data_IF_574748180574
#
_entry.id   IF_574748180574
#
_cell.length_a   1.000
_cell.length_b   1.000
_cell.length_c   1.000
_cell.angle_alpha   90.00
_cell.angle_beta   90.00
_cell.angle_gamma   90.00
#
_symmetry.space_group_name_H-M   'P 1'
#
loop_
_entity.id
_entity.type
_entity.pdbx_description
1 polymer ?
#
# COMPACT_ATOMS: atom_id res chain seq x y z
N UNK A 1 -6.03 -4.52 28.71
CA UNK A 1 -4.76 -4.53 28.52
C UNK A 1 -3.76 -3.85 29.31
N UNK A 2 -2.48 -4.55 29.65
CA UNK A 2 -1.66 -4.42 30.24
C UNK A 2 -0.21 -4.09 30.01
N UNK A 3 0.75 -3.34 30.58
CA UNK A 3 1.89 -3.25 29.74
C UNK A 3 2.65 -4.17 30.60
N UNK A 4 3.70 -4.69 29.69
CA UNK A 4 4.72 -5.43 29.78
C UNK A 4 5.74 -5.29 30.98
N UNK A 5 5.53 -5.90 32.00
CA UNK A 5 7.17 -5.74 33.05
C UNK A 5 8.62 -5.19 32.57
N UNK A 6 8.91 -4.44 32.79
CA UNK A 6 10.37 -3.98 32.22
C UNK A 6 10.48 -3.31 31.05
N UNK A 7 9.00 -2.91 30.51
CA UNK A 7 9.02 -2.00 29.24
C UNK A 7 8.22 -0.70 29.42
N UNK A 8 8.08 -0.41 30.80
CA UNK A 8 7.56 0.59 30.95
C UNK A 8 8.00 1.61 30.53
N UNK A 9 9.33 1.71 30.69
CA UNK A 9 10.13 3.20 29.85
C UNK A 9 10.00 3.41 28.50
N UNK A 10 9.63 2.32 27.41
CA UNK A 10 9.42 2.55 25.97
C UNK A 10 7.75 2.64 25.80
N UNK A 11 7.03 2.38 26.77
CA UNK A 11 5.77 2.69 26.53
C UNK A 11 5.16 4.07 26.54
N UNK A 12 5.98 4.55 27.79
CA UNK A 12 6.00 6.13 28.14
C UNK A 12 6.52 7.10 27.15
N UNK A 13 7.40 6.13 26.05
CA UNK A 13 7.70 7.30 25.17
C UNK A 13 6.94 7.58 24.12
N UNK A 14 5.65 6.80 23.83
CA UNK A 14 4.65 7.22 23.35
C UNK A 14 4.12 8.53 23.27
N UNK A 15 3.41 9.43 22.78
CA UNK A 15 2.92 10.59 23.24
C UNK A 15 1.88 10.23 23.71
N UNK A 16 1.37 11.11 25.11
CA UNK A 16 -0.26 10.69 25.44
C UNK A 16 -1.81 10.66 25.06
N UNK A 17 -1.53 10.99 23.68
CA UNK A 17 -2.77 11.03 23.08
C UNK A 17 -2.66 9.94 22.51
N UNK A 18 -1.92 8.90 21.86
CA UNK A 18 -1.24 7.66 21.42
C UNK A 18 -1.74 6.53 22.62
N UNK A 19 -1.65 6.68 23.55
CA UNK A 19 -1.64 5.92 24.97
C UNK A 19 -3.15 5.62 25.17
N UNK A 20 -3.28 3.92 25.82
CA UNK A 20 -4.69 3.48 26.54
C UNK A 20 -4.90 4.63 27.59
N UNK A 21 -6.26 5.11 28.02
CA UNK A 21 -6.61 5.47 29.50
C UNK A 21 -7.98 5.05 29.64
N UNK A 22 -8.03 5.31 30.99
CA UNK A 22 -9.74 4.56 31.83
C UNK A 22 -10.99 4.72 30.68
N UNK A 23 -10.40 5.83 29.68
CA UNK A 23 -11.76 6.45 29.38
C UNK A 23 -12.30 5.73 27.89
N UNK A 24 -11.31 4.87 27.64
CA UNK A 24 -11.22 3.71 26.49
C UNK A 24 -11.66 2.33 27.27
N UNK A 25 -11.58 2.04 27.92
CA UNK A 25 -12.00 0.53 28.57
C UNK A 25 -13.40 0.23 28.12
N UNK A 26 -14.46 1.39 27.42
CA UNK A 26 -15.88 0.96 27.65
C UNK A 26 -16.01 0.55 25.86
N UNK A 27 -14.53 0.76 24.88
CA UNK A 27 -14.83 0.41 23.61
C UNK A 27 -14.48 -0.51 23.15
N UNK A 28 -14.25 -1.46 22.09
CA UNK A 28 -14.38 -2.14 20.76
C UNK A 28 -12.41 -1.38 20.75
N UNK A 29 -11.44 -2.85 21.03
CA UNK A 29 -10.56 -2.19 20.77
C UNK A 29 -9.76 -3.92 19.88
N UNK A 30 -9.39 -3.55 18.61
CA UNK A 30 -8.65 -4.92 18.22
C UNK A 30 -7.34 -4.71 17.94
N UNK A 31 -6.35 -5.45 17.22
CA UNK A 31 -4.58 -5.42 17.12
C UNK A 31 -5.27 -5.41 15.91
N UNK A 32 -4.40 -4.46 15.49
CA UNK A 32 -4.09 -4.06 13.87
C UNK A 32 -3.17 -4.87 12.84
N UNK A 33 -2.85 -6.50 13.29
CA UNK A 33 -1.77 -7.34 12.76
C UNK A 33 -1.90 -7.59 11.55
N UNK A 34 -2.70 -6.32 10.40
CA UNK A 34 -2.80 -6.62 9.19
C UNK A 34 -1.69 -5.70 8.51
N UNK A 35 -1.80 -4.52 9.41
CA UNK A 35 -1.05 -3.54 8.70
C UNK A 35 0.49 -3.45 9.72
N UNK A 36 0.59 -3.73 10.99
CA UNK A 36 1.16 -3.36 11.92
C UNK A 36 1.36 -4.38 12.53
N UNK A 37 1.74 -5.32 11.84
CA UNK A 37 2.17 -7.36 12.96
C UNK A 37 3.41 -7.26 13.54
N UNK A 38 4.14 -6.51 13.80
CA UNK A 38 5.19 -6.58 14.88
C UNK A 38 5.28 -5.09 15.61
N UNK A 39 5.64 -5.30 16.77
CA UNK A 39 5.59 -4.14 17.76
C UNK A 39 6.48 -3.05 17.24
N UNK A 40 6.27 -1.78 17.23
CA UNK A 40 7.01 -0.73 16.01
C UNK A 40 7.33 0.20 17.76
N UNK A 41 8.68 0.83 16.24
CA UNK A 41 9.65 1.76 17.50
C UNK A 41 8.30 3.15 17.72
N UNK A 42 9.20 4.17 18.23
CA UNK A 42 8.46 5.80 18.67
C UNK A 42 8.58 6.30 17.27
N UNK A 43 9.98 5.98 16.12
CA UNK A 43 10.32 6.60 15.07
C UNK A 43 9.35 5.79 13.93
N UNK A 44 8.94 4.53 13.64
CA UNK A 44 7.81 3.94 13.38
C UNK A 44 6.57 4.06 13.00
N UNK A 45 6.35 4.95 14.55
CA UNK A 45 4.97 5.23 14.47
C UNK A 45 4.59 6.22 13.67
N UNK A 46 5.05 6.82 13.17
CA UNK A 46 4.43 8.01 12.04
C UNK A 46 4.04 7.21 10.99
N UNK A 47 4.08 6.03 10.76
CA UNK A 47 3.61 5.47 9.80
C UNK A 47 1.98 5.25 10.10
N UNK A 48 1.46 4.85 11.12
CA UNK A 48 0.36 4.93 11.92
C UNK A 48 -0.24 6.13 12.42
N UNK A 49 0.30 7.20 12.60
CA UNK A 49 -0.10 8.22 12.81
C UNK A 49 -0.71 8.95 11.36
N UNK A 50 0.02 9.18 10.31
CA UNK A 50 0.13 9.93 8.67
C UNK A 50 -1.30 8.78 8.62
N UNK A 51 -1.86 7.96 8.41
CA UNK A 51 -3.06 7.19 7.94
C UNK A 51 -4.26 7.68 8.75
N UNK A 52 -4.17 7.74 10.10
CA UNK A 52 -5.39 7.79 10.72
C UNK A 52 -5.16 9.33 10.85
N UNK A 53 -4.58 9.83 10.73
CA UNK A 53 -4.74 11.39 10.44
C UNK A 53 -5.87 11.43 9.59
N UNK A 54 -5.28 10.90 8.00
CA UNK A 54 -5.89 11.27 6.92
C UNK A 54 -6.91 10.57 6.85
N UNK A 55 -7.25 9.64 7.43
CA UNK A 55 -8.34 8.62 7.53
C UNK A 55 -9.38 9.34 8.34
N UNK A 56 -9.15 10.05 9.52
CA UNK A 56 -10.29 10.93 10.46
C UNK A 56 -10.37 12.05 9.42
N UNK A 57 -9.53 12.89 8.43
CA UNK A 57 -9.78 13.71 8.25
C UNK A 57 -10.85 13.63 7.05
N UNK A 58 -10.58 12.31 6.01
CA UNK A 58 -11.65 12.48 4.96
C UNK A 58 -13.21 11.82 5.57
N UNK A 59 -12.83 10.89 6.68
CA UNK A 59 -14.28 10.69 7.27
C UNK A 59 -15.04 11.29 7.95
N UNK A 60 -14.54 12.49 8.14
CA UNK A 60 -15.66 13.73 8.97
C UNK A 60 -15.54 14.94 8.20
N UNK A 61 -14.48 15.34 7.77
CA UNK A 61 -14.53 16.43 6.95
C UNK A 61 -14.75 16.62 5.69
N UNK A 62 -14.30 15.35 4.82
CA UNK A 62 -13.66 15.67 3.22
C UNK A 62 -15.25 14.73 2.63
N UNK A 63 -15.51 14.14 2.76
CA UNK A 63 -16.38 12.86 2.55
C UNK A 63 -17.78 12.84 3.42
N UNK A 64 -17.37 13.12 4.48
CA UNK A 64 -18.74 13.68 5.92
C UNK A 64 -19.59 12.14 5.89
N UNK A 65 -18.95 10.86 5.74
CA UNK A 65 -19.53 9.56 6.48
C UNK A 65 -20.66 9.74 7.27
N UNK A 66 -21.71 9.01 7.01
CA UNK A 66 -22.81 9.52 8.29
C UNK A 66 -22.52 9.05 9.52
N UNK A 67 -22.48 7.72 9.34
CA UNK A 67 -22.11 6.53 10.55
C UNK A 67 -20.78 6.06 11.37
N UNK A 68 -19.94 7.04 10.72
CA UNK A 68 -18.65 7.17 11.65
C UNK A 68 -17.79 8.44 11.60
N UNK A 69 -16.60 8.84 12.73
CA UNK A 69 -16.25 9.64 12.44
C UNK A 69 -14.59 9.01 12.50
N UNK A 70 -14.05 7.56 11.79
CA UNK A 70 -12.88 7.73 11.41
C UNK A 70 -12.60 6.05 12.41
N UNK A 71 -11.08 6.10 12.58
CA UNK A 71 -10.71 4.99 13.20
C UNK A 71 -9.92 5.85 14.27
N UNK A 72 -9.98 5.28 15.68
CA UNK A 72 -9.06 5.99 16.62
C UNK A 72 -7.78 4.65 16.73
N UNK A 73 -6.69 4.65 16.89
CA UNK A 73 -5.43 4.09 17.08
C UNK A 73 -5.20 4.71 18.59
N UNK A 74 -4.41 3.03 19.48
CA UNK A 74 -3.66 3.60 20.65
C UNK A 74 -3.03 2.22 20.60
N UNK A 75 -2.02 2.93 21.92
CA UNK A 75 -0.61 1.71 21.47
C UNK A 75 -0.21 1.22 22.95
N UNK A 76 -0.05 -0.48 22.85
CA UNK A 76 0.00 -0.98 24.24
C UNK A 76 1.44 -1.90 23.80
N UNK A 77 2.14 -1.82 24.40
CA UNK A 77 3.34 -3.17 24.40
C UNK A 77 3.94 -2.58 22.34
N UNK A 78 4.15 -1.71 22.08
CA UNK A 78 4.70 -1.18 20.81
C UNK A 78 3.24 -1.90 19.79
N UNK A 79 2.44 -2.48 20.08
CA UNK A 79 1.59 -2.61 19.27
C UNK A 79 0.37 -1.50 18.81
N UNK A 80 0.18 -1.59 17.53
CA UNK A 80 -1.06 -0.63 17.23
C UNK A 80 -2.92 -1.37 17.46
N UNK A 81 -3.50 -0.46 18.69
CA UNK A 81 -4.81 -1.15 18.45
C UNK A 81 -5.78 -0.45 17.64
N UNK A 82 -6.86 -0.67 17.04
CA UNK A 82 -7.45 0.27 16.34
C UNK A 82 -9.15 -0.16 16.71
N UNK A 83 -9.54 1.05 17.40
CA UNK A 83 -11.16 0.98 17.55
C UNK A 83 -12.17 2.19 16.85
N UNK A 84 -13.14 1.81 16.09
CA UNK A 84 -14.10 2.47 15.49
C UNK A 84 -14.69 3.49 16.24
N UNK A 85 -15.26 5.28 15.74
CA UNK A 85 -15.96 6.13 16.37
C UNK A 85 -17.02 5.93 15.69
N UNK A 86 -18.01 5.13 15.83
CA UNK A 86 -19.24 5.54 15.29
C UNK A 86 -20.08 6.67 16.02
N UNK A 87 -21.25 6.83 14.99
CA UNK A 87 -22.12 8.15 15.24
C UNK A 87 -23.29 6.94 15.06
N UNK A 88 -24.01 7.61 15.90
CA UNK A 88 -25.36 6.60 16.61
C UNK A 88 -26.80 7.55 17.18
N UNK A 89 -26.19 8.82 16.70
CA UNK A 89 -27.75 9.66 16.82
C UNK A 89 -28.46 9.76 15.94
N UNK A 90 -29.28 9.22 15.74
CA UNK A 90 -30.22 9.53 14.17
C UNK A 90 -30.00 10.70 13.32
N UNK A 91 -30.37 11.97 14.69
CA UNK A 91 -30.19 13.64 14.11
C UNK A 91 -28.87 13.65 13.12
N UNK A 92 -27.63 13.44 14.14
CA UNK A 92 -26.48 14.19 13.56
C UNK A 92 -26.13 12.79 11.85
N UNK A 93 -26.43 11.77 12.36
CA UNK A 93 -26.79 10.73 11.01
C UNK A 93 -27.72 11.67 9.83
N UNK A 94 -28.54 11.91 10.24
CA UNK A 94 -29.19 12.65 8.94
C UNK A 94 -28.42 14.52 8.42
N UNK A 95 -28.28 14.70 9.16
CA UNK A 95 -27.69 15.93 9.35
C UNK A 95 -25.90 15.16 8.10
N UNK A 96 -25.48 14.66 8.51
CA UNK A 96 -24.25 14.02 7.54
C UNK A 96 -24.94 13.32 6.43
N UNK A 97 -25.96 12.65 6.25
CA UNK A 97 -26.31 12.06 4.92
C UNK A 97 -26.39 13.38 4.24
N UNK A 98 -26.95 14.25 4.37
CA UNK A 98 -27.05 15.16 3.79
C UNK A 98 -25.86 16.65 2.96
N UNK A 99 -24.65 15.59 4.17
CA UNK A 99 -23.21 16.61 3.49
C UNK A 99 -22.88 15.38 2.47
N UNK A 100 -22.93 14.45 2.99
CA UNK A 100 -21.96 13.59 2.25
C UNK A 100 -23.03 13.03 0.94
N UNK A 101 -24.07 13.10 0.82
CA UNK A 101 -24.71 13.11 -0.58
C UNK A 101 -24.01 14.04 -1.63
N UNK A 102 -24.20 15.27 -1.23
CA UNK A 102 -23.53 16.61 -1.92
C UNK A 102 -21.85 16.00 -2.55
N UNK A 103 -21.29 15.62 -1.90
CA UNK A 103 -19.89 15.25 -1.77
C UNK A 103 -19.84 14.28 -2.50
N UNK A 104 -19.94 12.61 -1.73
CA UNK A 104 -19.54 11.62 -2.58
C UNK A 104 -20.22 11.31 -4.05
N UNK A 105 -21.62 12.29 -3.97
CA UNK A 105 -22.33 11.61 -5.71
C UNK A 105 -21.98 12.98 -6.31
N UNK A 106 -20.98 13.94 -6.11
CA UNK A 106 -20.39 15.00 -7.24
C UNK A 106 -18.56 13.82 -7.16
N UNK A 107 -17.87 13.30 -6.76
CA UNK A 107 -17.45 12.04 -6.92
C UNK A 107 -17.64 10.83 -7.55
N UNK A 108 -18.82 10.37 -7.55
CA UNK A 108 -19.35 9.48 -8.05
C UNK A 108 -20.04 10.06 -9.75
N UNK A 109 -20.01 11.02 -9.73
CA UNK A 109 -20.50 11.62 -11.19
C UNK A 109 -19.26 11.96 -11.93
N UNK A 110 -18.30 12.20 -11.26
CA UNK A 110 -16.89 12.81 -11.67
C UNK A 110 -15.97 12.10 -12.14
N UNK A 111 -16.39 10.67 -11.61
CA UNK A 111 -14.96 9.81 -11.11
C UNK A 111 -13.95 9.70 -11.84
N UNK A 112 -14.34 9.46 -13.62
CA UNK A 112 -12.79 9.27 -14.50
C UNK A 112 -11.59 10.49 -14.49
N UNK A 113 -12.39 11.57 -14.18
CA UNK A 113 -11.88 13.05 -14.40
C UNK A 113 -11.32 13.32 -13.03
N UNK A 114 -11.21 13.00 -11.88
CA UNK A 114 -11.03 13.02 -10.60
C UNK A 114 -9.84 12.40 -10.43
N UNK A 115 -10.19 10.64 -10.58
CA UNK A 115 -9.09 9.96 -10.20
C UNK A 115 -8.15 9.96 -11.37
N UNK A 116 -8.02 10.14 -12.84
CA UNK A 116 -6.88 11.14 -13.26
C UNK A 116 -5.97 12.24 -12.82
N UNK A 117 -7.03 12.99 -12.12
CA UNK A 117 -5.91 13.92 -10.82
C UNK A 117 -5.69 13.27 -10.10
N UNK A 118 -6.21 12.64 -9.64
CA UNK A 118 -5.77 11.75 -8.33
C UNK A 118 -4.30 10.88 -8.97
N UNK A 119 -4.30 10.49 -9.83
CA UNK A 119 -3.34 9.50 -10.32
C UNK A 119 -1.84 10.72 -10.65
N UNK A 120 -2.44 11.82 -11.11
CA UNK A 120 -1.03 13.06 -11.49
C UNK A 120 -0.55 13.22 -9.81
N UNK A 121 -1.28 13.69 -9.17
CA UNK A 121 -1.13 14.00 -7.86
C UNK A 121 -0.25 12.65 -7.23
N UNK A 122 -0.58 11.21 -7.42
CA UNK A 122 0.60 10.61 -6.73
C UNK A 122 1.64 10.47 -7.39
N UNK A 123 1.55 10.45 -9.43
CA UNK A 123 3.54 10.66 -9.41
C UNK A 123 3.90 11.62 -9.48
N UNK A 124 3.07 13.05 -8.94
CA UNK A 124 3.91 13.83 -8.44
C UNK A 124 4.99 13.85 -6.90
N UNK A 125 3.62 12.93 -6.18
CA UNK A 125 4.59 12.78 -4.75
C UNK A 125 5.86 11.86 -4.93
N UNK A 126 5.50 10.99 -6.01
CA UNK A 126 6.70 9.80 -6.45
C UNK A 126 7.51 10.55 -6.57
N UNK A 127 8.04 11.12 -7.81
CA UNK A 127 8.84 12.17 -8.36
C UNK A 127 9.63 12.93 -7.52
N UNK A 128 8.51 13.47 -6.77
CA UNK A 128 9.10 14.54 -5.44
C UNK A 128 9.67 13.88 -4.47
N UNK A 129 9.10 12.05 -3.96
CA UNK A 129 10.53 11.83 -3.27
C UNK A 129 11.48 10.84 -3.74
N UNK A 130 11.27 10.58 -5.05
CA UNK A 130 12.62 10.47 -6.05
C UNK A 130 13.84 11.49 -6.22
N UNK A 131 13.66 12.92 -5.81
CA UNK A 131 13.95 13.94 -6.11
C UNK A 131 14.90 13.94 -4.96
N UNK A 132 14.42 13.60 -3.63
CA UNK A 132 15.02 14.07 -2.35
C UNK A 132 17.07 13.47 -2.71
N UNK A 133 17.77 14.55 -2.22
CA UNK A 133 18.97 13.95 -2.30
C UNK A 133 18.84 13.04 -1.45
N UNK A 134 20.29 12.11 -1.84
CA UNK A 134 21.15 11.51 -1.54
C UNK A 134 21.56 11.26 -0.13
N UNK A 135 21.11 11.00 1.18
CA UNK A 135 22.10 11.62 2.75
C UNK A 135 23.54 10.17 2.76
N UNK A 136 24.31 11.76 2.98
CA UNK A 136 25.62 11.22 3.07
C UNK A 136 26.54 11.95 4.48
N UNK A 137 26.97 11.04 5.04
CA UNK A 137 27.46 11.60 6.17
C UNK A 137 28.70 11.93 5.77
N UNK A 138 29.45 12.60 5.35
CA UNK A 138 30.85 12.46 5.23
C UNK A 138 31.71 13.23 6.87
N UNK A 139 32.94 12.58 6.70
CA UNK A 139 33.71 12.11 7.54
C UNK A 139 34.66 13.89 8.32
N UNK A 140 34.49 14.97 6.98
CA UNK A 140 34.61 16.63 7.15
C UNK A 140 33.68 17.28 6.13
N UNK A 141 32.95 18.18 6.47
CA UNK A 141 32.23 19.05 5.25
C UNK A 141 33.24 19.04 4.32
N UNK A 142 32.97 19.48 3.27
CA UNK A 142 33.59 19.64 1.67
C UNK A 142 34.35 20.80 1.93
N UNK A 143 35.10 20.94 1.83
CA UNK A 143 36.02 22.42 1.78
C UNK A 143 35.56 23.59 0.99
N UNK A 144 34.26 23.16 -0.04
CA UNK A 144 33.64 24.28 -0.35
C UNK A 144 32.69 24.96 0.46
N UNK A 145 32.24 23.93 1.02
CA UNK A 145 31.24 24.81 2.32
C UNK A 145 31.95 25.31 3.17
N UNK A 146 32.88 25.23 3.57
CA UNK A 146 33.81 25.39 4.38
C UNK A 146 34.28 27.37 3.63
N UNK A 147 35.17 27.36 2.53
CA UNK A 147 35.48 28.39 1.95
C UNK A 147 34.74 29.36 1.73
N UNK A 148 32.68 28.88 1.61
CA UNK A 148 32.25 29.71 1.32
C UNK A 148 31.42 30.49 2.42
N UNK A 149 31.88 29.94 3.37
CA UNK A 149 31.52 30.38 5.03
C UNK A 149 29.74 29.64 4.74
N UNK A 150 29.57 28.81 4.63
CA UNK A 150 28.09 28.15 4.56
C UNK A 150 27.65 28.37 6.16
N UNK A 151 28.22 27.94 6.63
CA UNK A 151 27.96 28.24 8.35
C UNK A 151 26.67 27.36 8.73
N UNK A 152 26.47 26.39 7.74
CA UNK A 152 25.55 25.10 8.45
C UNK A 152 26.21 23.61 7.93
N UNK A 153 26.07 22.73 8.37
CA UNK A 153 26.65 21.37 8.20
C UNK A 153 25.83 20.53 7.04
N UNK A 154 26.55 19.34 6.95
CA UNK A 154 26.06 18.67 5.92
C UNK A 154 24.46 17.74 7.25
N UNK A 155 24.98 17.47 8.14
CA UNK A 155 24.22 16.61 8.89
C UNK A 155 22.44 17.70 8.92
N UNK A 156 22.88 18.78 8.83
CA UNK A 156 21.44 19.79 8.46
C UNK A 156 20.48 18.90 7.65
N UNK A 157 21.39 18.89 6.57
CA UNK A 157 20.53 18.65 5.33
C UNK A 157 19.73 17.12 5.27
N UNK A 158 20.03 16.38 6.84
CA UNK A 158 19.18 14.59 6.86
C UNK A 158 17.50 15.68 7.92
N UNK A 159 17.88 16.55 8.28
CA UNK A 159 16.76 17.24 9.07
C UNK A 159 15.44 17.36 7.75
N UNK A 160 16.44 18.28 7.18
CA UNK A 160 15.10 18.63 5.96
C UNK A 160 14.65 17.86 5.10
N UNK A 161 15.65 16.56 4.42
CA UNK A 161 14.85 15.69 3.85
C UNK A 161 13.98 14.70 4.55
N UNK A 162 14.47 14.60 5.81
CA UNK A 162 13.34 14.07 6.64
C UNK A 162 11.74 14.90 7.29
N UNK A 163 12.14 16.08 6.90
CA UNK A 163 11.10 16.48 7.29
C UNK A 163 10.10 16.67 5.99
N UNK A 164 10.95 16.69 4.62
CA UNK A 164 10.14 16.66 3.70
C UNK A 164 9.92 15.35 3.14
N UNK A 165 10.42 14.35 3.57
CA UNK A 165 9.61 12.84 3.52
C UNK A 165 8.68 12.60 4.14
N UNK A 166 8.81 12.76 5.75
CA UNK A 166 7.43 12.93 6.39
C UNK A 166 5.83 13.77 5.87
N UNK A 167 6.20 15.06 5.43
CA UNK A 167 5.65 15.87 4.87
C UNK A 167 4.76 15.02 3.78
N UNK A 168 5.13 14.59 2.34
CA UNK A 168 5.17 13.75 1.08
C UNK A 168 4.21 12.82 2.12
N UNK A 169 4.78 11.44 2.96
CA UNK A 169 4.33 10.76 3.20
C UNK A 169 2.67 11.00 4.25
N UNK A 170 2.83 11.93 4.88
CA UNK A 170 1.12 12.60 5.20
C UNK A 170 0.38 13.05 3.94
N UNK A 171 0.72 13.46 3.00
CA UNK A 171 0.37 13.79 1.98
C UNK A 171 -0.48 12.43 1.01
N UNK A 172 0.52 11.55 0.88
CA UNK A 172 0.20 10.28 0.18
C UNK A 172 -0.89 9.82 0.88
N UNK A 173 -0.76 9.78 2.42
CA UNK A 173 -2.28 8.82 2.64
C UNK A 173 -3.39 9.95 2.89
N UNK A 174 -3.07 11.31 2.83
CA UNK A 174 -4.17 12.01 2.32
C UNK A 174 -5.06 11.91 0.36
N UNK A 175 -4.21 11.57 -0.59
CA UNK A 175 -4.61 11.13 -1.32
C UNK A 175 -5.24 9.47 -1.50
N UNK A 176 -4.37 8.61 -0.53
CA UNK A 176 -4.91 7.48 -0.49
C UNK A 176 -6.53 7.50 -0.02
N UNK A 177 -6.50 8.23 0.98
CA UNK A 177 -7.94 8.23 1.49
C UNK A 177 -9.10 8.78 0.75
N UNK A 178 -8.66 9.86 -0.51
CA UNK A 178 -9.81 10.59 -1.28
C UNK A 178 -10.44 9.54 -1.61
N UNK A 179 -9.86 8.59 -2.61
CA UNK A 179 -10.98 7.29 -3.50
C UNK A 179 -11.16 6.39 -2.82
N UNK A 180 -10.43 5.95 -2.12
CA UNK A 180 -10.70 4.67 -0.67
C UNK A 180 -11.82 4.05 -0.11
N UNK A 181 -11.80 5.09 0.95
CA UNK A 181 -13.76 5.20 1.31
C UNK A 181 -14.95 5.31 0.40
N UNK A 182 -14.94 5.97 -0.51
CA UNK A 182 -15.89 6.00 -1.61
C UNK A 182 -15.73 4.45 -2.48
N UNK A 183 -14.22 4.20 -3.01
CA UNK A 183 -14.74 2.72 -3.53
C UNK A 183 -15.09 1.80 -2.31
N UNK A 184 -14.81 1.80 -1.24
CA UNK A 184 -15.56 0.80 -0.46
C UNK A 184 -16.87 1.06 -0.42
N UNK A 185 -17.43 2.49 0.18
CA UNK A 185 -19.51 2.60 0.23
C UNK A 185 -19.19 2.07 -0.94
N UNK A 186 -19.41 2.62 -1.70
CA UNK A 186 -19.60 1.75 -3.44
C UNK A 186 -20.05 0.45 -3.27
N UNK A 187 -19.04 -0.21 -3.28
CA UNK A 187 -19.03 -1.80 -2.73
C UNK A 187 -19.68 -2.31 -1.37
N UNK A 188 -20.08 -1.86 -0.70
CA UNK A 188 -21.19 -2.10 0.09
C UNK A 188 -22.32 -1.87 0.36
N UNK A 189 -22.57 -1.11 -0.84
CA UNK A 189 -24.00 -0.65 -0.96
C UNK A 189 -24.59 -1.67 -2.12
N UNK A 190 -23.43 -1.71 -3.16
CA UNK A 190 -23.80 -3.30 -4.14
C UNK A 190 -23.82 -4.42 -3.33
N UNK A 191 -22.89 -4.84 -2.56
CA UNK A 191 -23.56 -6.35 -2.00
C UNK A 191 -24.69 -6.05 -0.61
N UNK A 192 -25.02 -5.02 -0.17
CA UNK A 192 -26.24 -4.85 0.68
C UNK A 192 -27.44 -4.54 -0.49
N UNK A 193 -27.18 -4.24 -1.53
CA UNK A 193 -28.32 -4.29 -2.73
C UNK A 193 -28.36 -6.08 -3.29
N UNK A 194 -27.15 -6.78 -3.09
CA UNK A 194 -27.49 -8.15 -4.04
C UNK A 194 -27.89 -8.99 -2.68
N UNK A 195 -27.75 -9.03 -1.44
CA UNK A 195 -28.31 -9.54 -0.33
C UNK A 195 -29.47 -9.32 -0.37
N UNK A 196 -29.97 -8.00 -0.51
CA UNK A 196 -31.47 -7.62 -0.62
C UNK A 196 -32.32 -8.41 -1.82
N UNK A 197 -31.57 -8.40 -3.06
CA UNK A 197 -32.55 -8.81 -4.19
C UNK A 197 -32.44 -10.07 -3.39
N UNK A 198 -31.46 -10.97 -3.56
CA UNK A 198 -31.19 -12.44 -3.56
C UNK A 198 -30.93 -12.84 -2.32
N UNK A 199 -31.76 -13.29 -1.33
CA UNK A 199 -30.90 -13.80 -0.29
C UNK A 199 -30.20 -14.84 0.48
N UNK A 200 -30.22 -15.68 -0.73
CA UNK A 200 -29.42 -17.00 -0.59
C UNK A 200 -28.13 -16.63 -1.68
N UNK A 201 -27.96 -15.49 -2.25
CA UNK A 201 -26.56 -15.28 -2.85
C UNK A 201 -25.70 -15.64 -2.12
N UNK A 202 -23.79 -16.17 -2.31
CA UNK A 202 -23.22 -16.13 -1.52
C UNK A 202 -22.24 -14.94 -1.84
N UNK A 203 -21.54 -14.83 -0.64
CA UNK A 203 -20.50 -13.55 -0.53
C UNK A 203 -19.18 -13.73 -1.70
N UNK A 204 -19.10 -14.83 -1.89
CA UNK A 204 -18.19 -15.40 -2.95
C UNK A 204 -18.45 -15.27 -4.39
N UNK A 205 -19.99 -15.32 -4.27
CA UNK A 205 -20.46 -14.74 -5.52
C UNK A 205 -20.23 -13.38 -5.89
N UNK A 206 -21.00 -12.45 -4.85
CA UNK A 206 -21.03 -11.41 -5.34
C UNK A 206 -19.46 -10.50 -5.37
N UNK A 207 -18.63 -11.16 -4.31
CA UNK A 207 -16.94 -10.73 -5.06
C UNK A 207 -16.59 -11.26 -6.47
N UNK A 208 -17.04 -12.43 -7.28
CA UNK A 208 -16.61 -12.58 -8.24
C UNK A 208 -17.48 -11.66 -9.17
N UNK A 209 -18.80 -10.68 -8.84
CA UNK A 209 -19.53 -10.14 -9.71
C UNK A 209 -18.64 -8.57 -9.62
N UNK A 210 -17.27 -8.46 -9.04
CA UNK A 210 -16.33 -6.94 -9.20
C UNK A 210 -15.19 -7.89 -9.49
N UNK A 211 -14.57 -8.93 -9.48
CA UNK A 211 -13.51 -9.42 -9.92
C UNK A 211 -12.98 -9.03 -11.35
N UNK A 212 -11.36 -9.58 -11.53
CA UNK A 212 -11.37 -9.58 -12.96
C UNK A 212 -10.54 -7.51 -13.07
N UNK A 213 -10.53 -7.04 -12.25
CA UNK A 213 -9.70 -5.70 -12.39
C UNK A 213 -8.20 -6.06 -12.34
N UNK A 214 -7.77 -5.29 -13.46
CA UNK A 214 -6.24 -4.75 -12.99
C UNK A 214 -5.73 -4.06 -12.01
N UNK A 215 -5.18 -4.15 -11.41
CA UNK A 215 -5.13 -3.47 -10.17
C UNK A 215 -3.41 -3.37 -9.75
N UNK A 216 -2.65 -2.23 -10.50
CA UNK A 216 -1.01 -1.81 -10.22
C UNK A 216 -0.29 -2.62 -9.20
N UNK A 217 -0.96 -2.86 -7.78
CA UNK A 217 -0.16 -3.85 -7.19
C UNK A 217 -0.06 -5.24 -7.11
N UNK A 218 -0.28 -5.67 -8.46
CA UNK A 218 -0.23 -7.18 -9.25
C UNK A 218 1.23 -6.87 -10.13
N UNK A 219 1.28 -5.43 -10.62
CA UNK A 219 2.35 -5.28 -11.52
C UNK A 219 3.79 -5.92 -11.00
N UNK A 220 4.26 -5.62 -9.84
CA UNK A 220 5.98 -5.91 -9.41
C UNK A 220 6.14 -7.21 -9.68
N UNK A 221 5.02 -8.56 -9.40
CA UNK A 221 4.72 -9.64 -9.75
C UNK A 221 4.74 -10.73 -11.43
N UNK A 222 3.91 -9.30 -11.55
CA UNK A 222 3.53 -9.40 -13.35
C UNK A 222 5.40 -9.15 -13.85
N UNK A 223 6.08 -8.53 -13.41
CA UNK A 223 7.42 -7.92 -14.10
C UNK A 223 8.10 -9.04 -13.83
N UNK A 224 8.07 -9.59 -12.38
CA UNK A 224 8.77 -10.75 -12.10
C UNK A 224 8.87 -12.56 -12.90
N UNK A 225 7.51 -12.35 -13.50
CA UNK A 225 7.10 -13.53 -14.20
C UNK A 225 7.60 -13.31 -15.69
N UNK A 226 7.63 -12.04 -16.30
CA UNK A 226 8.08 -11.99 -17.44
C UNK A 226 9.93 -11.84 -17.58
N UNK A 227 10.75 -11.49 -16.12
CA UNK A 227 11.92 -11.65 -16.41
C UNK A 227 11.97 -13.19 -16.13
N UNK A 228 11.48 -13.96 -15.34
CA UNK A 228 11.58 -15.46 -15.84
C UNK A 228 11.67 -15.90 -17.00
N UNK A 229 10.42 -15.53 -18.04
CA UNK A 229 10.63 -16.31 -19.32
C UNK A 229 11.42 -15.20 -19.73
N UNK A 230 12.37 -14.18 -19.59
CA UNK A 230 13.15 -13.30 -20.65
C UNK A 230 14.57 -14.19 -20.16
N UNK A 231 14.63 -14.51 -19.02
CA UNK A 231 15.79 -15.83 -18.64
C UNK A 231 15.86 -17.20 -19.11
N UNK A 232 14.62 -17.63 -19.71
CA UNK A 232 14.57 -19.01 -20.57
C UNK A 232 14.57 -18.71 -22.29
N UNK A 233 14.39 -17.38 -22.61
CA UNK A 233 13.99 -17.22 -23.84
C UNK A 233 15.95 -17.00 -24.51
N UNK A 234 16.47 -15.91 -23.16
CA UNK A 234 17.88 -15.66 -23.33
C UNK A 234 18.94 -17.05 -23.45
N UNK A 235 18.39 -18.18 -22.34
CA UNK A 235 18.88 -19.06 -22.25
C UNK A 235 20.35 -18.72 -20.86
N UNK A 236 19.84 -17.81 -20.09
CA UNK A 236 20.48 -17.97 -18.67
C UNK A 236 19.75 -18.23 -17.70
N UNK A 237 18.94 -18.69 -17.69
CA UNK A 237 17.82 -19.45 -16.72
C UNK A 237 18.93 -20.38 -15.92
N UNK A 238 19.53 -20.94 -16.06
CA UNK A 238 20.57 -21.97 -15.92
C UNK A 238 21.42 -21.21 -14.27
N UNK A 239 21.66 -20.10 -14.30
CA UNK A 239 21.94 -18.82 -13.31
C UNK A 239 21.35 -19.13 -11.98
N UNK A 240 19.67 -19.19 -12.41
CA UNK A 240 18.63 -18.65 -11.22
C UNK A 240 18.44 -20.21 -10.44
N UNK A 241 19.47 -20.39 -9.31
CA UNK A 241 19.52 -22.03 -8.54
C UNK A 241 19.22 -21.44 -7.52
N UNK A 242 18.39 -21.98 -6.87
CA UNK A 242 17.97 -22.14 -5.62
C UNK A 242 19.45 -22.04 -4.37
N UNK A 243 19.03 -21.32 -3.67
CA UNK A 243 20.46 -20.73 -2.29
C UNK A 243 21.76 -19.70 -2.95
N UNK A 244 21.35 -19.38 -4.19
CA UNK A 244 22.22 -18.16 -5.13
C UNK A 244 21.41 -17.22 -4.16
N UNK A 245 22.50 -15.46 -3.93
CA UNK A 245 22.39 -14.69 -4.08
C UNK A 245 21.64 -13.86 -4.90
N UNK A 246 21.18 -12.84 -5.08
CA UNK A 246 20.95 -12.19 -6.40
C UNK A 246 22.03 -11.34 -6.88
N UNK A 247 23.20 -10.92 -5.92
CA UNK A 247 24.62 -10.45 -6.21
C UNK A 247 25.28 -11.19 -7.02
N UNK A 248 24.77 -12.61 -6.48
CA UNK A 248 25.87 -13.78 -7.11
C UNK A 248 25.54 -14.61 -8.60
N UNK A 249 23.77 -13.86 -8.72
CA UNK A 249 23.42 -14.48 -9.71
C UNK A 249 23.61 -13.08 -11.27
N UNK A 250 23.45 -11.94 -10.53
CA UNK A 250 23.62 -10.80 -11.31
C UNK A 250 25.13 -10.78 -12.14
N UNK A 251 26.08 -11.14 -11.32
CA UNK A 251 27.37 -11.47 -11.35
C UNK A 251 27.67 -12.44 -12.15
N UNK A 252 27.39 -13.14 -12.26
CA UNK A 252 27.35 -14.40 -13.37
C UNK A 252 26.95 -14.27 -14.70
N UNK A 253 25.79 -13.36 -14.69
CA UNK A 253 25.28 -12.84 -16.19
C UNK A 253 25.90 -11.86 -16.64
N UNK A 254 26.72 -11.26 -15.91
CA UNK A 254 27.47 -10.03 -16.68
C UNK A 254 28.76 -10.70 -17.21
N UNK A 255 29.40 -11.95 -16.84
CA UNK A 255 29.96 -12.91 -17.52
C UNK A 255 29.19 -13.50 -18.93
N UNK A 256 28.14 -13.50 -19.11
CA UNK A 256 27.55 -14.26 -20.15
C UNK A 256 27.08 -13.34 -21.19
N UNK A 257 27.57 -12.37 -21.89
CA UNK A 257 27.72 -11.62 -23.10
C UNK A 257 26.43 -11.07 -23.67
N UNK A 258 26.20 -11.08 -24.25
CA UNK A 258 24.90 -10.18 -24.90
C UNK A 258 23.60 -10.64 -24.10
N UNK A 259 23.51 -11.86 -23.44
CA UNK A 259 22.19 -12.62 -23.55
C UNK A 259 21.93 -12.32 -21.77
N UNK A 260 23.33 -12.39 -21.39
CA UNK A 260 23.28 -11.61 -19.27
C UNK A 260 23.27 -10.34 -19.66
N UNK A 261 23.20 -9.14 -20.73
CA UNK A 261 23.23 -8.16 -20.26
C UNK A 261 21.67 -7.80 -21.27
N UNK A 262 21.46 -8.61 -21.74
CA UNK A 262 19.87 -8.12 -22.26
C UNK A 262 19.30 -8.41 -21.00
N UNK A 263 19.43 -9.71 -20.27
CA UNK A 263 18.75 -9.45 -18.86
C UNK A 263 18.40 -8.69 -17.82
N UNK A 264 20.18 -8.36 -17.67
CA UNK A 264 20.66 -7.16 -16.98
C UNK A 264 19.44 -6.17 -17.34
N UNK A 265 19.77 -5.51 -18.92
CA UNK A 265 18.65 -4.25 -18.84
C UNK A 265 17.16 -4.42 -18.86
N UNK A 266 16.62 -5.73 -18.62
CA UNK A 266 15.36 -6.05 -18.71
C UNK A 266 15.41 -6.38 -17.23
N UNK A 267 15.61 -6.54 -16.19
CA UNK A 267 15.72 -6.15 -15.02
C UNK A 267 15.96 -4.15 -14.17
N UNK A 268 16.83 -3.95 -15.18
CA UNK A 268 16.45 -2.45 -14.84
C UNK A 268 15.28 -2.03 -15.38
N UNK A 269 14.69 -2.32 -16.43
CA UNK A 269 13.56 -1.57 -17.22
C UNK A 269 12.16 -1.92 -16.21
N UNK A 270 12.30 -3.53 -15.31
CA UNK A 270 11.23 -3.88 -14.92
C UNK A 270 11.34 -2.72 -13.49
N UNK A 271 12.64 -2.82 -12.58
CA UNK A 271 12.79 -2.03 -11.20
C UNK A 271 11.83 -1.02 -11.13
N UNK A 272 12.06 -0.03 -12.10
CA UNK A 272 11.40 1.38 -11.75
C UNK A 272 10.66 1.48 -12.96
N UNK A 273 8.84 1.64 -12.55
CA UNK A 273 8.82 1.92 -11.49
C UNK A 273 8.36 1.14 -10.37
N UNK A 274 8.54 -0.89 -10.66
CA UNK A 274 7.53 -1.80 -10.27
C UNK A 274 8.52 -2.08 -8.80
N UNK A 275 9.42 -2.44 -9.03
CA UNK A 275 10.25 -2.52 -7.59
C UNK A 275 10.15 -1.65 -6.37
N UNK A 276 9.22 -0.53 -5.97
CA UNK A 276 8.78 0.22 -5.05
C UNK A 276 7.83 -0.40 -4.16
N UNK A 277 7.92 -2.15 -4.44
CA UNK A 277 7.23 -2.95 -2.81
C UNK A 277 8.01 -3.11 -1.74
N UNK A 278 7.75 -3.17 -0.51
CA UNK A 278 9.36 -3.32 0.55
C UNK A 278 8.99 -5.24 0.68
N UNK A 279 10.04 -5.98 1.45
CA UNK A 279 9.90 -7.30 1.40
C UNK A 279 9.20 -7.93 2.66
N UNK A 280 7.89 -7.04 3.77
CA UNK A 280 7.81 -7.22 4.63
C UNK A 280 6.23 -6.68 4.64
N UNK A 281 5.33 -7.40 5.16
CA UNK A 281 3.84 -7.05 5.20
C UNK A 281 3.40 -5.81 6.18
N UNK A 282 4.38 -5.07 7.02
CA UNK A 282 3.95 -3.70 7.45
C UNK A 282 4.97 -2.41 7.19
N UNK A 283 4.38 -1.28 7.72
CA UNK A 283 5.27 -0.19 8.00
C UNK A 283 5.99 -0.03 8.39
N UNK A 284 7.27 -0.67 8.48
CA UNK A 284 8.40 -0.45 9.32
C UNK A 284 9.91 -0.24 8.35
N UNK A 285 10.47 0.67 9.31
CA UNK A 285 11.84 1.13 8.85
C UNK A 285 13.18 0.35 8.22
N UNK A 286 12.74 -0.84 9.04
CA UNK A 286 13.66 -2.38 7.88
C UNK A 286 13.09 -3.07 7.12
N UNK A 287 11.61 -2.80 6.66
CA UNK A 287 10.89 -3.31 5.53
C UNK A 287 11.53 -2.75 4.06
N UNK A 288 12.74 -2.92 3.43
CA UNK A 288 13.31 -2.27 2.21
C UNK A 288 12.10 -2.28 1.48
N UNK A 289 12.36 -1.65 0.27
CA UNK A 289 12.03 -1.43 -0.89
C UNK A 289 12.47 -2.74 -1.76
N UNK A 290 11.86 -3.61 -2.83
CA UNK A 290 12.69 -4.15 -3.61
C UNK A 290 13.63 -3.91 -4.15
N UNK A 291 13.65 -2.37 -4.21
CA UNK A 291 14.97 -1.84 -5.44
C UNK A 291 16.32 -1.96 -4.21
N UNK A 292 16.32 -1.98 -3.35
CA UNK A 292 17.38 -2.18 -1.84
C UNK A 292 17.59 -3.51 -1.49
N UNK A 293 16.53 -4.57 -1.76
CA UNK A 293 16.46 -5.59 -1.58
C UNK A 293 16.04 -6.37 -2.45
N UNK A 294 16.49 -7.35 -3.04
CA UNK A 294 16.56 -8.17 -4.58
C UNK A 294 16.05 -9.28 -4.11
N UNK A 295 16.39 -9.57 -2.41
CA UNK A 295 15.67 -11.31 -2.47
C UNK A 295 14.82 -11.39 -2.33
N UNK A 296 13.57 -10.91 -2.65
CA UNK A 296 12.21 -11.92 -2.78
C UNK A 296 11.69 -11.47 -4.05
N UNK A 297 12.11 -10.74 -5.09
CA UNK A 297 11.83 -10.74 -6.33
C UNK A 297 12.84 -11.72 -7.25
N UNK A 298 13.95 -12.13 -6.74
CA UNK A 298 14.56 -13.08 -7.16
C UNK A 298 14.81 -14.40 -6.42
N UNK A 299 13.58 -14.85 -5.10
CA UNK A 299 13.41 -16.11 -4.72
C UNK A 299 12.13 -16.33 -5.44
N UNK A 300 11.71 -16.02 -6.22
CA UNK A 300 10.32 -16.41 -7.05
C UNK A 300 10.93 -16.77 -8.69
N UNK A 301 11.92 -15.99 -8.74
CA UNK A 301 12.05 -16.49 -10.32
C UNK A 301 12.47 -17.91 -10.78
N UNK A 302 13.27 -18.79 -9.51
CA UNK A 302 13.51 -20.64 -10.41
C UNK A 302 12.07 -20.99 -10.27
N UNK A 303 11.49 -20.54 -9.34
CA UNK A 303 9.90 -21.43 -9.32
C UNK A 303 9.23 -21.07 -10.88
N UNK A 304 9.13 -19.62 -11.34
CA UNK A 304 8.58 -19.13 -12.31
C UNK A 304 9.27 -19.71 -13.68
N UNK A 305 10.62 -19.62 -13.83
CA UNK A 305 11.43 -20.46 -14.69
C UNK A 305 11.04 -21.89 -14.96
N UNK A 306 11.15 -22.58 -13.85
CA UNK A 306 10.70 -24.25 -14.26
C UNK A 306 9.31 -24.08 -14.96
N UNK A 307 8.22 -23.47 -14.06
CA UNK A 307 7.20 -23.50 -15.03
C UNK A 307 7.04 -23.29 -16.27
N UNK A 308 7.92 -22.25 -16.84
CA UNK A 308 7.85 -21.64 -17.96
C UNK A 308 8.86 -22.56 -19.22
N UNK A 309 9.58 -23.40 -18.32
CA UNK A 309 10.30 -24.45 -18.91
C UNK A 309 9.36 -25.82 -19.13
N UNK A 310 8.01 -25.91 -18.07
CA UNK A 310 7.26 -27.03 -18.24
C UNK A 310 6.43 -26.90 -19.20
N UNK A 311 6.17 -25.41 -19.97
CA UNK A 311 5.60 -24.91 -20.79
C UNK A 311 4.04 -24.75 -20.44
N UNK A 312 3.97 -24.68 -19.06
CA UNK A 312 3.26 -23.89 -18.44
C UNK A 312 3.12 -22.20 -18.69
N UNK A 313 1.35 -21.55 -18.65
CA UNK A 313 0.88 -20.06 -18.84
C UNK A 313 1.74 -19.54 -17.27
N UNK A 314 2.07 -18.43 -17.19
CA UNK A 314 2.73 -17.79 -16.52
C UNK A 314 1.63 -16.33 -16.38
N UNK A 315 0.33 -16.21 -17.17
CA UNK A 315 -0.33 -15.27 -17.47
C UNK A 315 -1.48 -15.25 -16.91
N UNK A 316 -1.52 -14.35 -16.36
CA UNK A 316 -3.25 -14.31 -15.14
C UNK A 316 -4.65 -14.25 -16.32
N UNK A 317 -5.42 -15.34 -16.52
CA UNK A 317 -6.71 -15.43 -16.87
C UNK A 317 -7.17 -14.32 -16.63
N UNK A 318 -7.18 -13.11 -17.00
CA UNK A 318 -8.08 -11.96 -17.09
C UNK A 318 -8.66 -12.31 -17.85
N UNK A 319 -9.03 -12.24 -19.01
CA UNK A 319 -10.41 -12.06 -19.78
C UNK A 319 -11.12 -13.41 -19.50
N UNK A 320 -10.48 -14.17 -19.00
CA UNK A 320 -12.02 -15.57 -18.57
C UNK A 320 -12.27 -15.35 -17.52
N UNK A 321 -11.64 -14.30 -16.13
CA UNK A 321 -11.96 -13.83 -15.31
C UNK A 321 -13.30 -12.78 -15.73
N UNK A 322 -12.84 -11.99 -16.67
CA UNK A 322 -13.80 -10.82 -16.70
C UNK A 322 -15.52 -11.44 -17.51
N UNK A 323 -14.88 -12.60 -18.44
CA UNK A 323 -16.31 -13.49 -19.22
C UNK A 323 -16.68 -13.70 -17.99
N UNK A 324 -15.91 -14.53 -16.85
CA UNK A 324 -17.45 -14.98 -15.88
C UNK A 324 -17.96 -13.69 -15.32
N UNK A 325 -17.34 -12.47 -14.95
CA UNK A 325 -18.07 -11.50 -14.31
C UNK A 325 -18.97 -11.19 -15.29
N UNK A 326 -18.95 -11.24 -16.34
CA UNK A 326 -19.97 -10.45 -17.17
C UNK A 326 -21.22 -11.76 -17.05
N UNK A 327 -21.06 -13.03 -16.86
CA UNK A 327 -22.33 -13.80 -17.47
C UNK A 327 -23.16 -14.34 -16.26
N UNK A 328 -21.98 -13.98 -14.89
CA UNK A 328 -22.75 -14.04 -13.65
C UNK A 328 -23.59 -12.86 -13.22
N UNK A 329 -23.00 -11.50 -13.63
CA UNK A 329 -23.44 -10.11 -14.00
C UNK A 329 -25.04 -10.52 -14.62
N UNK A 330 -25.16 -10.71 -15.55
CA UNK A 330 -26.37 -11.14 -16.55
C UNK A 330 -27.22 -12.27 -15.94
N UNK A 331 -26.66 -13.10 -15.56
CA UNK A 331 -27.31 -13.90 -14.73
C UNK A 331 -28.82 -13.47 -14.21
N UNK A 332 -28.13 -12.67 -13.01
CA UNK A 332 -28.89 -12.68 -12.06
C UNK A 332 -29.35 -11.28 -12.23
N UNK A 333 -28.73 -10.27 -12.98
CA UNK A 333 -29.71 -9.37 -13.73
C UNK A 333 -31.33 -9.75 -14.20
N UNK A 334 -31.01 -11.05 -15.34
CA UNK A 334 -32.20 -11.34 -15.80
C UNK A 334 -33.65 -11.98 -14.75
N UNK A 335 -32.94 -12.49 -13.44
CA UNK A 335 -33.24 -12.41 -12.35
C UNK A 335 -34.44 -11.07 -11.63
N UNK A 336 -33.60 -10.02 -11.76
CA UNK A 336 -33.93 -8.92 -11.33
C UNK A 336 -35.61 -8.66 -12.16
N UNK A 337 -35.34 -8.89 -13.62
CA UNK A 337 -36.47 -8.63 -14.43
C UNK A 337 -37.49 -9.62 -14.82
N UNK A 338 -37.63 -10.86 -13.58
CA UNK A 338 -38.86 -11.67 -13.62
C UNK A 338 -39.67 -11.88 -12.58
N UNK A 339 -40.24 -10.31 -11.65
CA UNK A 339 -40.97 -9.94 -11.28
C UNK A 339 -41.09 -8.60 -12.13
#
# INVERSE_FOLDING_TARGET
MTVVAGTERAQAAYPYYMQFTAAYDQRFWFYNSMHFPEPMSAFDMVTAEAAYCALGSSTTRVHCIPTTLGIDYRIINGRVYIGGNAVTDPREIARRTGEFQQRAFYYYGNWERLYAQWREKMLALIRDAQSLPKLELPEFEPLANVHSGRGIATNHALLDTYQRTLEGYFRMWHHHFEFLLLGYGAYMTFFAFCKKAFPEISDQTIARMVAGIEAEIFRPDEEVRRLARRAVELGVDDEFREGRTPQAIMAALETRGAAGRGWLDELATSRDPWFNINVGDGFYHYHRSWNDDLSMPFAGLPGYIAAVRAGESLERPIEKLQAERRQLIQDYRELLGSE
#
